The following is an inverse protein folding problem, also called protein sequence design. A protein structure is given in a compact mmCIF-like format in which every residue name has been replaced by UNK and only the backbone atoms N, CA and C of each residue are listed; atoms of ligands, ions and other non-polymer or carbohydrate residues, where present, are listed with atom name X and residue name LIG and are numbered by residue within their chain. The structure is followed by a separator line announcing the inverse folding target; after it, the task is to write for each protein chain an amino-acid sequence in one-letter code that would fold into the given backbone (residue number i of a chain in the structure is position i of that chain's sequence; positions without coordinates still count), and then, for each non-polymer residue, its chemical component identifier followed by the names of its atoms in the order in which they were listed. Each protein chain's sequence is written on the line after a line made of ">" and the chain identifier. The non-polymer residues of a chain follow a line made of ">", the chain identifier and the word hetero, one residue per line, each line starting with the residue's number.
data_IF_996043871357
#
_entry.id   IF_996043871357
#
_cell.length_a   1.000
_cell.length_b   1.000
_cell.length_c   1.000
_cell.angle_alpha   90.00
_cell.angle_beta   90.00
_cell.angle_gamma   90.00
#
_symmetry.space_group_name_H-M   'P 1'
#
loop_
_entity.id
_entity.type
_entity.pdbx_description
1 polymer ?
#
# COMPACT_ATOMS: atom_id res chain seq x y z
N UNK A 1 -1.69 4.63 -2.99
CA UNK A 1 -1.04 5.86 -1.99
C UNK A 1 -2.10 6.40 -1.04
N UNK A 2 -1.80 7.36 -0.26
CA UNK A 2 -2.75 8.03 1.22
C UNK A 2 -3.87 8.39 0.37
N UNK A 3 -3.21 9.21 -0.34
CA UNK A 3 -4.07 10.20 -1.38
C UNK A 3 -5.03 9.63 -2.33
N UNK A 4 -4.54 9.07 -2.95
CA UNK A 4 -6.02 7.53 -3.48
C UNK A 4 -6.78 6.64 -2.94
N UNK A 5 -6.32 6.62 -1.72
CA UNK A 5 -7.00 6.04 -0.65
C UNK A 5 -8.35 6.43 -0.31
N UNK A 6 -8.40 7.62 -0.08
CA UNK A 6 -9.76 8.57 0.33
C UNK A 6 -10.30 8.73 -0.98
N UNK A 7 -9.79 8.75 -2.05
CA UNK A 7 -10.83 8.43 -3.47
C UNK A 7 -12.12 7.48 -3.17
N UNK A 8 -11.62 6.21 -2.53
CA UNK A 8 -12.42 5.13 -2.41
C UNK A 8 -13.01 5.05 -0.94
N UNK A 9 -13.13 6.29 0.06
CA UNK A 9 -13.68 6.53 1.09
C UNK A 9 -12.77 5.60 2.32
N UNK A 10 -11.63 5.03 1.86
CA UNK A 10 -10.80 4.33 2.94
C UNK A 10 -9.95 6.10 3.92
N UNK A 11 -10.84 5.78 5.33
CA UNK A 11 -10.54 6.91 6.03
C UNK A 11 -10.52 5.89 7.47
N UNK A 12 -9.67 6.70 8.19
CA UNK A 12 -8.25 6.94 7.87
C UNK A 12 -7.72 6.25 7.03
N UNK A 13 -6.53 6.75 6.32
CA UNK A 13 -5.27 5.98 5.58
C UNK A 13 -4.08 5.81 6.19
N UNK A 14 -3.87 4.23 6.36
CA UNK A 14 -3.15 4.11 7.47
C UNK A 14 -2.30 3.04 6.75
N UNK A 15 -0.87 3.37 6.93
CA UNK A 15 0.02 3.48 5.60
C UNK A 15 1.36 2.45 6.16
N UNK A 16 1.31 1.32 5.51
CA UNK A 16 2.49 0.42 6.46
C UNK A 16 3.41 0.41 5.13
N UNK A 17 4.84 0.78 5.51
CA UNK A 17 5.58 0.74 4.77
C UNK A 17 6.80 -0.79 5.02
N UNK A 18 6.09 -1.89 3.46
CA UNK A 18 6.76 -2.84 4.39
C UNK A 18 8.18 -3.79 3.60
N UNK A 19 9.00 -4.47 4.77
CA UNK A 19 9.66 -5.04 4.70
C UNK A 19 9.61 -6.77 4.98
N UNK A 20 10.64 -7.55 4.92
CA UNK A 20 10.79 -8.63 5.36
C UNK A 20 11.47 -8.45 7.19
N UNK A 21 11.67 -7.13 7.53
CA UNK A 21 11.82 -6.77 8.64
C UNK A 21 10.85 -6.12 9.58
N UNK A 22 11.08 -6.44 10.28
CA UNK A 22 9.81 -5.39 11.36
C UNK A 22 11.02 -4.69 12.94
N UNK A 23 10.85 -3.58 12.66
CA UNK A 23 11.73 -2.27 13.92
C UNK A 23 12.82 -3.30 13.74
N UNK A 24 14.06 -3.14 13.23
CA UNK A 24 15.44 -3.53 13.18
C UNK A 24 15.67 -5.00 13.45
N UNK A 25 14.29 -6.42 13.04
CA UNK A 25 14.73 -7.77 13.24
C UNK A 25 15.68 -8.18 12.33
N UNK A 26 15.94 -7.09 11.35
CA UNK A 26 17.07 -7.88 10.30
C UNK A 26 17.43 -6.36 9.82
N UNK A 27 18.92 -6.99 9.19
CA UNK A 27 19.65 -5.60 9.07
C UNK A 27 19.94 -5.83 7.40
N UNK A 28 20.02 -4.54 6.80
CA UNK A 28 20.89 -4.66 5.43
C UNK A 28 20.57 -3.49 4.54
N UNK A 29 20.91 -3.82 3.63
CA UNK A 29 20.74 -2.39 2.18
C UNK A 29 18.76 -2.74 2.09
N UNK A 30 18.52 -3.24 1.91
CA UNK A 30 16.89 -3.64 1.47
C UNK A 30 16.35 -2.97 2.59
N UNK A 31 16.28 -3.23 3.94
CA UNK A 31 15.75 -2.91 5.13
C UNK A 31 16.02 -1.36 5.07
N UNK A 32 17.14 -0.66 5.01
CA UNK A 32 17.72 0.56 5.38
C UNK A 32 17.05 1.51 4.26
N UNK A 33 16.43 0.71 2.84
CA UNK A 33 15.76 1.57 1.78
C UNK A 33 14.43 1.28 2.38
N UNK A 34 13.94 1.03 3.03
CA UNK A 34 12.51 0.97 3.57
C UNK A 34 12.10 1.64 5.09
N UNK A 35 13.67 1.93 5.97
CA UNK A 35 13.76 2.22 6.95
C UNK A 35 13.93 4.02 6.57
N UNK A 36 14.31 4.90 5.64
CA UNK A 36 14.97 5.86 5.00
C UNK A 36 13.76 6.45 4.45
N UNK A 37 13.39 5.30 3.41
CA UNK A 37 11.91 5.88 2.85
C UNK A 37 10.94 6.55 4.14
N UNK A 38 10.49 5.48 4.89
CA UNK A 38 9.44 5.87 6.25
C UNK A 38 9.84 7.12 6.52
N UNK A 39 11.00 7.53 7.08
CA UNK A 39 11.67 8.72 7.86
C UNK A 39 11.49 9.94 6.43
N UNK A 40 11.71 9.64 5.35
CA UNK A 40 11.40 10.71 4.35
C UNK A 40 9.88 10.75 4.52
N UNK A 41 8.83 10.29 4.07
CA UNK A 41 7.80 9.76 4.06
C UNK A 41 6.95 10.74 5.43
N UNK A 42 7.83 10.61 6.69
CA UNK A 42 7.40 11.46 7.99
C UNK A 42 7.58 12.55 7.51
N UNK A 43 8.44 13.21 6.86
CA UNK A 43 8.87 14.43 7.15
C UNK A 43 7.97 15.24 5.68
N UNK A 44 7.60 14.41 4.49
CA UNK A 44 6.84 15.30 3.81
C UNK A 44 5.25 15.11 4.13
N UNK A 45 4.62 14.02 4.92
CA UNK A 45 3.63 14.46 5.14
C UNK A 45 3.18 14.27 6.56
N UNK A 46 4.05 14.63 7.87
CA UNK A 46 3.64 14.62 9.54
C UNK A 46 2.72 14.23 9.81
N UNK A 47 1.53 14.24 9.59
CA UNK A 47 0.08 14.02 9.84
C UNK A 47 -0.52 12.71 9.39
N UNK A 48 0.32 12.17 8.17
CA UNK A 48 0.00 11.14 8.05
C UNK A 48 0.13 10.12 8.88
N UNK A 49 -0.93 8.97 9.18
CA UNK A 49 -0.99 7.98 9.97
C UNK A 49 -0.09 7.02 8.73
N UNK A 50 1.30 6.59 9.13
CA UNK A 50 2.33 6.17 8.13
C UNK A 50 3.52 5.62 9.27
N UNK A 51 3.53 3.99 8.98
CA UNK A 51 4.67 3.41 9.58
C UNK A 51 5.33 2.47 8.69
N UNK A 52 6.73 2.67 9.49
CA UNK A 52 7.40 1.37 8.75
C UNK A 52 9.27 1.15 9.51
N UNK A 53 9.76 -0.01 9.42
CA UNK A 53 9.42 -0.94 8.09
C UNK A 53 8.36 -1.93 9.17
N UNK A 54 7.93 -2.86 8.23
CA UNK A 54 7.04 -3.49 8.92
C UNK A 54 6.79 -4.90 7.78
N UNK A 55 7.00 -6.32 8.54
CA UNK A 55 6.67 -7.58 8.14
C UNK A 55 5.08 -7.47 7.61
N UNK A 56 4.77 -8.21 6.70
CA UNK A 56 3.03 -8.22 6.32
C UNK A 56 1.93 -8.56 7.65
N UNK A 57 2.80 -9.73 8.28
CA UNK A 57 2.18 -10.07 9.88
C UNK A 57 1.52 -8.90 10.80
N UNK A 58 2.92 -8.12 11.06
CA UNK A 58 2.75 -7.26 11.68
C UNK A 58 2.16 -6.06 11.22
N UNK A 59 1.90 -5.65 9.79
CA UNK A 59 1.15 -4.68 9.38
C UNK A 59 -0.08 -5.27 9.37
N UNK A 60 -0.72 -6.54 9.46
CA UNK A 60 -2.12 -6.95 9.53
C UNK A 60 -3.07 -7.51 10.87
N UNK A 61 -2.12 -8.35 11.34
CA UNK A 61 -2.38 -8.96 12.44
C UNK A 61 -2.15 -7.96 13.45
N UNK A 62 -3.54 -8.02 14.57
CA UNK A 62 -3.39 -7.33 15.99
C UNK A 62 -1.86 -7.82 17.13
N UNK A 63 -2.61 -9.25 16.59
CA UNK A 63 -1.94 -9.76 18.00
C UNK A 63 -0.62 -9.69 17.89
N UNK A 64 0.23 -9.88 16.43
CA UNK A 64 1.76 -9.92 16.33
C UNK A 64 2.31 -8.36 16.16
N UNK A 65 1.19 -7.34 16.07
CA UNK A 65 1.91 -6.20 15.83
C UNK A 65 2.02 -5.36 17.45
N UNK A 66 1.15 -6.12 18.46
CA UNK A 66 1.48 -5.67 19.64
C UNK A 66 3.01 -6.65 20.15
N UNK A 67 3.06 -7.76 19.87
CA UNK A 67 4.58 -8.17 19.80
C UNK A 67 5.85 -7.56 19.28
N UNK A 68 5.48 -7.05 17.82
CA UNK A 68 6.46 -6.85 17.33
C UNK A 68 6.87 -5.54 17.05
N UNK A 69 5.68 -4.42 17.03
CA UNK A 69 5.86 -3.27 16.99
C UNK A 69 4.60 -2.47 17.68
N UNK A 70 5.12 -2.64 19.34
CA UNK A 70 3.76 -1.79 20.09
C UNK A 70 3.75 -0.70 20.20
N UNK A 71 4.40 0.25 20.29
CA UNK A 71 4.50 1.83 19.80
C UNK A 71 3.99 1.90 18.37
N UNK A 72 3.80 1.09 17.45
CA UNK A 72 3.13 1.73 16.44
C UNK A 72 1.75 1.78 16.24
N UNK A 73 1.19 3.15 15.99
CA UNK A 73 -0.28 3.57 15.49
C UNK A 73 -0.68 3.20 14.01
N UNK A 74 -0.11 2.25 13.51
CA UNK A 74 -0.25 1.42 11.96
C UNK A 74 -0.26 0.16 12.21
N UNK A 75 0.48 -0.59 12.82
CA UNK A 75 0.67 -1.94 12.51
C UNK A 75 -0.46 -2.61 13.23
N UNK A 76 -0.83 -3.60 12.83
CA UNK A 76 -1.90 -4.08 13.18
C UNK A 76 -3.29 -3.68 12.48
N UNK A 77 -3.36 -2.53 11.94
CA UNK A 77 -4.72 -2.04 11.35
C UNK A 77 -4.18 -1.48 10.24
N UNK A 78 -2.99 -1.55 9.53
CA UNK A 78 -3.02 -0.94 8.27
C UNK A 78 -3.79 -1.60 7.17
N UNK A 79 -4.39 -0.41 6.44
CA UNK A 79 -4.91 -0.45 4.79
C UNK A 79 -4.57 -0.16 3.80
N UNK A 80 -3.22 0.24 3.83
CA UNK A 80 -2.35 1.09 2.44
C UNK A 80 -1.36 0.20 2.49
N UNK A 81 -1.27 -0.49 1.85
CA UNK A 81 0.26 -1.36 1.57
C UNK A 81 1.66 -0.85 0.49
N UNK A 82 2.33 -0.24 1.12
CA UNK A 82 3.69 0.00 0.65
C UNK A 82 4.45 -0.80 0.37
N UNK A 83 4.76 -1.71 -0.91
CA UNK A 83 5.90 -2.91 -0.93
C UNK A 83 6.96 -1.91 -1.35
N UNK A 84 8.29 -2.60 -0.92
CA UNK A 84 9.39 -2.24 -0.90
C UNK A 84 9.91 -2.20 -2.49
N UNK A 85 9.70 -3.09 -3.41
CA UNK A 85 9.65 -3.00 -4.80
C UNK A 85 8.90 -4.24 -5.59
N UNK A 86 8.57 -4.40 -7.26
CA UNK A 86 7.73 -4.45 -7.72
C UNK A 86 7.61 -6.11 -7.85
N UNK A 87 8.77 -6.92 -7.58
CA UNK A 87 8.56 -8.24 -7.87
C UNK A 87 7.79 -8.52 -6.25
N UNK A 88 8.14 -8.06 -4.92
CA UNK A 88 6.91 -8.41 -4.35
C UNK A 88 5.69 -7.51 -4.09
N UNK A 89 5.65 -6.40 -5.06
CA UNK A 89 4.37 -5.71 -5.08
C UNK A 89 3.24 -6.46 -5.97
N UNK A 90 3.93 -7.56 -6.91
CA UNK A 90 3.16 -7.52 -8.19
C UNK A 90 2.54 -9.33 -7.56
N UNK A 91 3.76 -9.91 -7.23
CA UNK A 91 3.24 -11.62 -6.78
C UNK A 91 2.10 -11.22 -5.55
N UNK A 92 2.77 -10.17 -5.10
CA UNK A 92 1.78 -9.46 -3.31
C UNK A 92 0.68 -9.61 -3.38
N UNK A 93 0.18 -8.61 -4.34
CA UNK A 93 -1.59 -8.54 -4.89
C UNK A 93 -2.08 -9.87 -6.04
N UNK A 94 -1.44 -10.38 -6.44
CA UNK A 94 -1.71 -11.46 -7.25
C UNK A 94 -2.13 -12.48 -6.24
N UNK A 95 -1.01 -13.14 -4.82
CA UNK A 95 -1.43 -13.71 -3.92
C UNK A 95 -2.41 -13.42 -3.43
N UNK A 96 -2.62 -12.14 -2.84
CA UNK A 96 -4.05 -12.11 -2.01
C UNK A 96 -5.38 -11.63 -3.36
N UNK A 97 -5.22 -11.85 -4.25
CA UNK A 97 -6.47 -11.82 -5.50
C UNK A 97 -6.75 -13.89 -5.45
N UNK A 98 -5.60 -14.62 -5.59
CA UNK A 98 -5.76 -15.39 -6.05
C UNK A 98 -6.14 -16.58 -4.62
N UNK A 99 -5.81 -16.59 -3.92
CA UNK A 99 -5.38 -17.53 -2.55
C UNK A 99 -6.33 -16.93 -1.49
N UNK A 100 -6.44 -15.32 -1.53
CA UNK A 100 -7.25 -14.50 -0.48
C UNK A 100 -9.14 -14.35 -0.84
N UNK A 101 -9.01 -14.41 -2.28
CA UNK A 101 -10.47 -14.37 -2.53
C UNK A 101 -10.28 -12.64 -3.25
N UNK A 102 -10.08 -12.22 -3.18
CA UNK A 102 -10.01 -10.29 -2.98
C UNK A 102 -10.03 -10.21 -4.38
N UNK A 103 -10.86 -9.47 -4.83
CA UNK A 103 -10.97 -8.61 -5.92
C UNK A 103 -9.80 -7.82 -5.89
N UNK A 104 -9.35 -7.63 -7.04
CA UNK A 104 -8.01 -6.59 -7.74
C UNK A 104 -8.47 -5.95 -8.68
N UNK A 105 -8.67 -4.69 -8.31
CA UNK A 105 -9.16 -3.53 -9.72
C UNK A 105 -7.82 -3.05 -9.89
N UNK A 106 -7.20 -2.47 -10.89
CA UNK A 106 -6.14 -1.99 -11.73
C UNK A 106 -5.27 -2.76 -12.70
N UNK A 107 -4.63 -2.01 -12.96
CA UNK A 107 -3.34 -0.61 -12.74
C UNK A 107 -4.08 0.39 -12.26
N UNK A 108 -4.41 0.93 -11.78
CA UNK A 108 -4.78 2.17 -11.33
C UNK A 108 -3.31 3.36 -11.38
N UNK A 109 -3.29 3.99 -12.32
CA UNK A 109 -1.89 5.26 -11.95
C UNK A 109 -2.65 6.90 -11.16
N UNK A 110 -0.71 7.39 -10.78
CA UNK A 110 -1.51 8.45 -10.09
C UNK A 110 0.25 9.10 -9.66
N UNK A 111 -0.37 10.37 -9.59
CA UNK A 111 0.62 11.78 -9.67
C UNK A 111 0.70 12.22 -10.71
N UNK A 112 0.05 12.18 -11.76
CA UNK A 112 0.13 12.70 -13.00
C UNK A 112 -0.75 14.22 -12.82
N UNK A 113 -0.91 15.24 -13.89
CA UNK A 113 -1.57 16.34 -13.97
C UNK A 113 -2.77 15.88 -14.45
N UNK A 114 -2.86 14.59 -15.18
CA UNK A 114 -4.05 14.33 -15.14
C UNK A 114 -4.04 12.84 -15.71
N UNK A 115 -5.46 12.61 -15.17
CA UNK A 115 -5.85 11.01 -14.83
C UNK A 115 -5.47 9.92 -16.55
N UNK A 116 -4.59 9.28 -15.87
CA UNK A 116 -4.21 7.88 -17.86
C UNK A 116 -4.33 7.39 -16.79
N UNK A 117 -4.90 5.92 -17.30
CA UNK A 117 -5.32 4.62 -16.86
C UNK A 117 -4.41 3.94 -17.91
N UNK A 118 -4.07 2.46 -17.37
CA UNK A 118 -3.82 1.22 -18.42
C UNK A 118 -4.76 0.16 -17.72
N UNK A 119 -4.65 -0.80 -19.08
CA UNK A 119 -5.38 -1.85 -19.39
C UNK A 119 -4.48 -3.20 -19.04
N UNK A 120 -4.64 -4.12 -18.38
CA UNK A 120 -3.90 -5.63 -18.77
C UNK A 120 -4.65 -6.16 -19.82
N UNK A 121 -3.41 -6.66 -20.88
CA UNK A 121 -4.17 -7.48 -21.51
C UNK A 121 -4.80 -8.58 -21.68
N UNK A 122 -5.23 -9.00 -20.34
CA UNK A 122 -6.05 -9.72 -20.23
C UNK A 122 -7.77 -9.51 -19.61
N UNK A 123 -7.38 -8.08 -19.69
CA UNK A 123 -8.94 -7.34 -18.87
C UNK A 123 -10.19 -7.41 -19.43
N UNK A 124 -11.49 -7.85 -19.03
CA UNK A 124 -12.72 -8.29 -19.45
C UNK A 124 -13.58 -6.57 -19.57
N UNK A 125 -14.70 -6.75 -20.11
CA UNK A 125 -15.33 -5.69 -20.15
C UNK A 125 -15.69 -5.26 -18.75
N UNK A 126 -15.83 -5.55 -17.72
CA UNK A 126 -15.75 -5.23 -16.66
C UNK A 126 -15.02 -4.11 -16.08
N UNK A 127 -13.93 -4.95 -16.20
CA UNK A 127 -12.30 -4.56 -15.93
C UNK A 127 -12.30 -2.62 -16.37
N UNK A 128 -12.65 -2.53 -17.61
CA UNK A 128 -12.87 -1.58 -18.56
C UNK A 128 -13.85 -0.78 -17.96
N UNK A 129 -14.88 -0.89 -17.94
CA UNK A 129 -15.90 0.02 -17.41
C UNK A 129 -15.30 0.19 -15.63
N UNK A 130 -14.93 -0.33 -14.87
CA UNK A 130 -14.58 0.05 -13.57
C UNK A 130 -13.63 1.29 -13.54
N UNK A 131 -12.71 0.81 -14.92
CA UNK A 131 -11.30 1.94 -14.58
C UNK A 131 -11.61 2.69 -15.51
N UNK A 132 -12.32 2.95 -16.20
CA UNK A 132 -13.06 4.20 -16.65
C UNK A 132 -13.58 4.95 -16.05
N UNK A 133 -14.40 4.22 -14.92
CA UNK A 133 -14.77 5.27 -13.38
C UNK A 133 -14.00 5.53 -13.11
N UNK A 134 -13.17 4.90 -12.47
CA UNK A 134 -12.03 5.03 -11.59
C UNK A 134 -10.78 6.41 -11.99
N UNK A 135 -10.86 6.49 -13.35
CA UNK A 135 -9.69 7.11 -13.95
C UNK A 135 -10.77 8.90 -14.35
N UNK A 136 -12.56 9.10 -13.95
CA UNK A 136 -13.50 9.85 -14.43
C UNK A 136 -12.90 10.41 -13.22
N UNK A 137 -13.14 9.82 -12.13
CA UNK A 137 -13.16 9.50 -10.30
C UNK A 137 -11.80 10.85 -10.08
N UNK A 138 -10.69 10.45 -10.60
CA UNK A 138 -9.50 11.22 -10.42
C UNK A 138 -9.39 12.40 -10.80
N UNK A 139 -10.14 13.19 -11.84
CA UNK A 139 -10.30 14.07 -12.16
C UNK A 139 -10.63 15.15 -10.97
N UNK A 140 -11.52 14.93 -9.97
CA UNK A 140 -11.70 15.17 -8.71
C UNK A 140 -10.87 15.51 -7.89
N UNK A 141 -9.78 14.66 -7.47
CA UNK A 141 -8.67 14.98 -6.86
C UNK A 141 -7.86 16.06 -7.24
#
# INVERSE_FOLDING_TARGET
>A
SAKTAALFDIEPPRVALLSFSTKGSAKGPQVDKVVEATKKAHELAPDLALDGELQFDAAFVPTVAKQKAPDSKVAGEANVFIFPELQSGNIGYKIAQRFGGFEAIGPILQGLNQPVSDLSRGANEEDVYKLAIITAAQTLL
#
